data_IF_409901861282
#
_entry.id   IF_409901861282
#
_cell.length_a   1.000
_cell.length_b   1.000
_cell.length_c   1.000
_cell.angle_alpha   90.00
_cell.angle_beta   90.00
_cell.angle_gamma   90.00
#
_symmetry.space_group_name_H-M   'P 1'
#
loop_
_entity.id
_entity.type
_entity.pdbx_description
1 polymer ?
#
# COMPACT_ATOMS: atom_id res chain seq x y z
N UNK A 1 -25.44 58.95 -74.99
CA UNK A 1 -25.04 57.93 -76.63
C UNK A 1 -24.47 56.53 -75.43
N UNK A 2 -25.64 55.81 -75.45
CA UNK A 2 -25.54 54.42 -76.61
C UNK A 2 -24.85 53.41 -76.55
N UNK A 3 -24.88 52.27 -75.83
CA UNK A 3 -24.53 51.24 -75.82
C UNK A 3 -25.50 49.98 -75.15
N UNK A 4 -26.30 49.56 -75.30
CA UNK A 4 -26.94 48.21 -76.10
C UNK A 4 -26.74 46.98 -74.88
N UNK A 5 -27.38 46.42 -74.49
CA UNK A 5 -28.39 45.16 -74.34
C UNK A 5 -27.09 44.09 -74.04
N UNK A 6 -27.12 42.96 -73.16
CA UNK A 6 -27.58 41.80 -73.33
C UNK A 6 -28.48 41.25 -71.94
N UNK A 7 -29.57 40.75 -71.79
CA UNK A 7 -30.16 39.38 -70.96
C UNK A 7 -29.41 38.43 -71.24
N UNK A 8 -28.97 37.98 -70.35
CA UNK A 8 -28.68 36.15 -69.55
C UNK A 8 -29.64 35.59 -68.69
N UNK A 9 -30.23 34.74 -69.01
CA UNK A 9 -31.32 34.18 -68.57
C UNK A 9 -30.23 33.19 -67.02
N UNK A 10 -30.47 33.48 -66.64
CA UNK A 10 -30.63 32.12 -65.13
C UNK A 10 -31.08 31.33 -64.99
N UNK A 11 -29.75 30.47 -65.04
CA UNK A 11 -30.90 28.91 -65.00
C UNK A 11 -29.87 28.54 -63.75
N UNK A 12 -30.96 28.15 -62.76
CA UNK A 12 -30.37 27.98 -61.17
C UNK A 12 -30.17 26.63 -61.19
N UNK A 13 -28.49 26.19 -61.24
CA UNK A 13 -28.23 24.38 -60.76
C UNK A 13 -28.76 24.89 -58.68
N UNK A 14 -29.60 24.02 -58.44
CA UNK A 14 -29.21 23.16 -57.29
C UNK A 14 -28.26 22.52 -56.68
N UNK A 15 -27.22 22.75 -56.58
CA UNK A 15 -25.99 21.47 -55.90
C UNK A 15 -26.58 20.91 -54.55
N UNK A 16 -27.13 19.79 -54.49
CA UNK A 16 -27.79 19.12 -53.55
C UNK A 16 -26.39 18.80 -53.05
N UNK A 17 -25.59 19.41 -51.93
CA UNK A 17 -24.45 19.19 -51.12
C UNK A 17 -24.79 17.57 -50.41
N UNK A 18 -23.98 16.59 -50.85
CA UNK A 18 -24.24 15.22 -50.27
C UNK A 18 -23.32 15.30 -48.80
N UNK A 19 -23.62 15.88 -47.45
CA UNK A 19 -22.56 15.46 -46.71
C UNK A 19 -22.91 14.02 -46.22
N UNK A 20 -21.62 13.50 -46.79
CA UNK A 20 -21.12 12.12 -46.51
C UNK A 20 -20.50 12.12 -44.82
N UNK A 21 -21.37 12.11 -43.42
CA UNK A 21 -20.92 11.78 -42.47
C UNK A 21 -20.24 10.99 -42.76
N UNK A 22 -18.81 10.59 -42.37
CA UNK A 22 -17.89 9.68 -41.59
C UNK A 22 -18.32 9.12 -40.54
N UNK A 23 -18.81 8.30 -40.18
CA UNK A 23 -19.09 7.63 -39.03
C UNK A 23 -17.69 7.14 -38.98
N UNK A 24 -17.69 7.47 -37.78
CA UNK A 24 -15.43 6.94 -37.27
C UNK A 24 -16.04 5.93 -35.94
N UNK A 25 -16.88 4.74 -36.81
CA UNK A 25 -16.88 3.31 -35.86
C UNK A 25 -15.53 3.76 -35.01
N UNK A 26 -15.93 3.70 -33.82
CA UNK A 26 -14.62 4.01 -33.25
C UNK A 26 -14.54 2.08 -32.61
N UNK A 27 -13.65 1.24 -33.01
CA UNK A 27 -13.50 -0.11 -33.20
C UNK A 27 -13.05 -0.16 -31.21
N UNK A 28 -13.64 -1.02 -30.84
CA UNK A 28 -13.64 -1.22 -29.07
C UNK A 28 -12.27 -1.25 -28.92
N UNK A 29 -11.62 -1.10 -28.38
CA UNK A 29 -10.38 -0.71 -28.03
C UNK A 29 -10.14 -1.91 -27.44
N UNK A 30 -9.44 -3.05 -27.52
CA UNK A 30 -9.34 -4.42 -26.87
C UNK A 30 -9.44 -3.57 -25.49
N UNK A 31 -9.99 -4.59 -24.97
CA UNK A 31 -10.19 -5.01 -23.37
C UNK A 31 -8.76 -5.34 -23.36
N UNK A 32 -8.08 -4.63 -22.53
CA UNK A 32 -6.54 -4.95 -21.88
C UNK A 32 -7.29 -6.16 -20.73
N UNK A 33 -6.90 -7.40 -20.44
CA UNK A 33 -7.44 -8.43 -19.97
C UNK A 33 -6.70 -7.98 -18.33
N UNK A 34 -7.81 -8.06 -17.53
CA UNK A 34 -7.71 -7.89 -16.16
C UNK A 34 -7.03 -8.24 -15.44
N UNK A 35 -6.12 -8.33 -15.10
CA UNK A 35 -4.54 -8.82 -14.27
C UNK A 35 -5.38 -8.74 -12.50
N UNK A 36 -5.47 -8.05 -11.98
CA UNK A 36 -5.06 -7.34 -10.60
C UNK A 36 -6.06 -6.26 -10.20
N UNK A 37 -5.96 -5.75 -9.01
CA UNK A 37 -6.72 -4.91 -8.07
C UNK A 37 -5.96 -3.90 -7.43
N UNK A 38 -5.87 -2.68 -7.17
CA UNK A 38 -5.03 -1.65 -6.46
C UNK A 38 -6.08 -1.28 -5.37
N UNK A 39 -6.21 -0.82 -4.37
CA UNK A 39 -7.07 -0.44 -2.96
C UNK A 39 -5.86 0.41 -1.94
N UNK A 40 -6.70 1.57 -2.15
CA UNK A 40 -6.42 2.64 -0.64
C UNK A 40 -7.46 3.03 0.21
N UNK A 41 -7.20 3.17 1.51
CA UNK A 41 -8.55 3.92 2.00
C UNK A 41 -8.45 5.56 2.34
N UNK A 42 -9.50 6.07 2.80
CA UNK A 42 -10.02 7.26 3.21
C UNK A 42 -9.28 7.16 5.16
N UNK A 43 -9.13 8.89 5.20
CA UNK A 43 -8.84 8.91 6.72
C UNK A 43 -9.93 10.48 6.94
N UNK A 44 -11.26 9.70 6.60
CA UNK A 44 -12.38 10.95 6.60
C UNK A 44 -13.17 10.64 7.84
N UNK A 45 -13.64 11.93 8.60
CA UNK A 45 -14.08 11.81 9.73
C UNK A 45 -15.16 11.40 9.97
N UNK A 46 -16.21 12.11 8.60
CA UNK A 46 -17.39 11.72 7.96
C UNK A 46 -17.85 10.17 7.81
N UNK A 47 -16.51 9.68 7.71
CA UNK A 47 -17.08 8.05 7.07
C UNK A 47 -15.64 7.39 6.46
N UNK A 48 -14.54 6.60 6.63
CA UNK A 48 -13.76 6.28 5.89
C UNK A 48 -14.17 4.88 5.07
N UNK A 49 -13.51 5.35 3.67
CA UNK A 49 -14.26 4.80 2.68
C UNK A 49 -12.71 3.73 2.15
N UNK A 50 -13.15 2.41 1.27
CA UNK A 50 -12.05 1.70 0.41
C UNK A 50 -12.04 2.47 -1.17
N UNK A 51 -11.29 2.86 -1.59
CA UNK A 51 -11.10 3.47 -3.11
C UNK A 51 -10.65 2.21 -3.60
N UNK A 52 -11.34 1.54 -5.43
CA UNK A 52 -10.23 0.75 -5.56
C UNK A 52 -10.52 0.93 -7.11
N UNK A 53 -9.37 0.39 -8.05
CA UNK A 53 -8.85 0.36 -9.36
C UNK A 53 -8.73 -1.39 -9.90
N UNK A 54 -9.16 -1.60 -11.02
CA UNK A 54 -8.85 -2.39 -11.71
C UNK A 54 -7.93 -2.41 -12.57
N UNK A 55 -6.58 -3.36 -12.54
CA UNK A 55 -5.14 -3.58 -12.85
C UNK A 55 -5.41 -4.44 -13.96
N UNK A 56 -5.27 -3.86 -15.33
CA UNK A 56 -4.54 -4.35 -16.43
C UNK A 56 -3.46 -5.17 -16.62
N UNK A 57 -3.07 -6.11 -17.19
CA UNK A 57 -2.01 -7.09 -17.61
C UNK A 57 -0.77 -5.97 -17.67
N UNK A 58 -0.91 -4.91 -18.43
CA UNK A 58 0.21 -4.07 -18.39
C UNK A 58 0.64 -2.98 -17.85
N UNK A 59 -0.27 -3.19 -16.40
CA UNK A 59 0.05 -2.45 -14.99
C UNK A 59 -1.34 -0.91 -15.06
N UNK A 60 -1.78 -0.79 -16.26
CA UNK A 60 -2.83 0.36 -16.29
C UNK A 60 -3.73 0.46 -15.39
N UNK A 61 -4.40 1.43 -14.97
CA UNK A 61 -5.33 1.26 -13.52
C UNK A 61 -6.66 2.18 -14.33
N UNK A 62 -7.58 1.64 -14.23
CA UNK A 62 -9.40 1.84 -14.57
C UNK A 62 -9.63 2.24 -13.32
N UNK A 63 -10.88 3.34 -12.83
CA UNK A 63 -11.45 3.26 -12.05
C UNK A 63 -12.54 1.71 -11.65
N UNK A 64 -12.46 1.55 -10.22
CA UNK A 64 -13.28 0.66 -10.03
C UNK A 64 -14.76 0.40 -10.25
N UNK A 65 -15.69 -0.43 -10.89
CA UNK A 65 -17.04 0.03 -10.98
C UNK A 65 -17.65 -0.32 -9.20
N UNK A 66 -18.27 0.41 -8.72
CA UNK A 66 -18.78 0.27 -7.31
C UNK A 66 -18.06 0.73 -6.24
N UNK A 67 -16.49 0.78 -6.26
CA UNK A 67 -15.88 2.09 -5.68
C UNK A 67 -16.18 3.48 -5.37
N UNK A 68 -16.53 4.03 -4.80
CA UNK A 68 -15.77 3.59 -2.95
C UNK A 68 -16.60 2.71 -2.08
N UNK A 69 -16.40 2.03 -1.47
CA UNK A 69 -16.60 0.78 -0.22
C UNK A 69 -16.75 1.65 0.92
N UNK A 70 -17.78 2.11 1.91
CA UNK A 70 -18.14 2.31 3.02
C UNK A 70 -17.37 1.36 4.06
N UNK A 71 -16.66 1.65 4.57
CA UNK A 71 -15.79 0.71 6.12
C UNK A 71 -16.78 0.56 6.90
N UNK A 72 -17.47 1.90 6.92
CA UNK A 72 -19.03 1.94 8.39
C UNK A 72 -17.66 2.51 9.62
N UNK A 73 -16.57 2.64 9.60
CA UNK A 73 -15.23 3.28 10.76
C UNK A 73 -15.25 5.07 10.18
N UNK A 74 -14.62 5.50 10.91
CA UNK A 74 -14.10 7.06 10.71
C UNK A 74 -12.55 7.07 10.77
N UNK A 75 -11.99 7.83 9.98
CA UNK A 75 -10.87 8.90 10.03
C UNK A 75 -10.79 9.41 10.90
N UNK A 76 -9.37 10.26 11.11
CA UNK A 76 -9.55 11.40 12.34
C UNK A 76 -8.95 12.53 11.24
N UNK A 77 -8.86 12.46 9.66
CA UNK A 77 -8.49 13.74 9.46
C UNK A 77 -6.83 14.03 9.62
N UNK A 78 -6.04 13.30 10.56
CA UNK A 78 -4.76 13.49 10.59
C UNK A 78 -3.66 12.82 9.85
N UNK A 79 -2.54 13.24 9.28
CA UNK A 79 -1.36 12.93 8.72
C UNK A 79 -0.85 11.53 10.06
N UNK A 80 -1.15 10.19 9.55
CA UNK A 80 -0.58 9.01 10.09
C UNK A 80 0.51 8.41 9.00
N UNK A 81 1.85 8.33 9.83
CA UNK A 81 2.98 8.10 9.38
C UNK A 81 3.08 6.50 9.45
N UNK A 82 2.20 5.36 8.63
CA UNK A 82 2.01 3.83 9.22
C UNK A 82 1.66 3.67 7.00
N UNK A 83 2.66 1.99 7.60
CA UNK A 83 2.60 1.31 6.46
C UNK A 83 1.32 0.35 6.71
N UNK A 84 0.88 0.00 5.85
CA UNK A 84 0.04 -1.53 6.00
C UNK A 84 -1.46 -0.85 6.55
N UNK A 85 -2.21 0.10 6.63
CA UNK A 85 -3.37 0.65 6.97
C UNK A 85 -4.22 -0.44 6.20
N UNK A 86 -4.40 -1.12 5.12
CA UNK A 86 -4.98 -2.32 4.82
C UNK A 86 -4.02 -3.85 4.32
N UNK A 87 -4.79 -4.77 5.01
CA UNK A 87 -4.02 -6.07 4.89
C UNK A 87 -4.98 -6.78 4.13
N UNK A 88 -4.77 -8.04 2.77
CA UNK A 88 -5.53 -9.28 2.47
C UNK A 88 -5.25 -10.32 3.34
N UNK A 89 -6.36 -10.78 3.32
CA UNK A 89 -6.16 -12.55 3.63
C UNK A 89 -5.01 -13.27 2.87
N UNK A 90 -4.38 -14.16 3.52
CA UNK A 90 -4.26 -15.25 2.18
C UNK A 90 -4.95 -15.50 1.10
N UNK A 91 -4.65 -15.96 0.39
CA UNK A 91 -5.57 -16.11 -0.95
C UNK A 91 -6.25 -14.82 -1.58
N UNK A 92 -6.27 -13.59 -1.05
CA UNK A 92 -6.96 -12.25 -1.33
C UNK A 92 -8.77 -12.70 -1.24
N UNK A 93 -9.52 -13.12 -0.27
CA UNK A 93 -10.70 -13.44 -0.45
C UNK A 93 -10.96 -12.40 0.78
N UNK A 94 -10.39 -11.87 1.92
CA UNK A 94 -10.63 -11.04 2.67
C UNK A 94 -9.93 -9.56 2.72
N UNK A 95 -10.41 -8.32 2.66
CA UNK A 95 -9.62 -7.47 3.06
C UNK A 95 -9.93 -6.79 4.30
N UNK A 96 -8.80 -6.56 4.84
CA UNK A 96 -9.21 -5.41 6.47
C UNK A 96 -8.51 -4.42 6.13
N UNK A 97 -9.23 -3.40 7.32
CA UNK A 97 -8.87 -1.66 7.00
C UNK A 97 -8.48 -1.55 8.40
N UNK A 98 -7.85 -0.61 8.55
CA UNK A 98 -7.87 0.27 9.70
C UNK A 98 -8.84 1.73 9.97
N UNK A 99 -9.50 1.67 11.40
CA UNK A 99 -10.24 2.98 10.89
C UNK A 99 -9.77 3.54 12.49
N UNK A 100 -8.74 4.93 12.17
CA UNK A 100 -8.39 5.57 13.19
C UNK A 100 -9.04 6.54 14.10
N UNK A 101 -10.07 6.94 13.31
CA UNK A 101 -11.31 7.75 14.12
C UNK A 101 -12.14 7.22 15.23
N UNK A 102 -12.64 5.97 14.56
CA UNK A 102 -13.86 5.24 14.79
C UNK A 102 -13.10 4.37 16.34
N UNK A 103 -11.97 3.80 16.12
CA UNK A 103 -10.85 3.20 17.19
C UNK A 103 -11.47 1.35 16.66
N UNK A 104 -11.42 1.31 15.06
CA UNK A 104 -12.05 0.05 15.07
C UNK A 104 -11.52 -0.92 13.18
N UNK A 105 -11.37 -1.66 13.16
CA UNK A 105 -11.08 -2.41 12.06
C UNK A 105 -11.96 -3.15 11.29
N UNK A 106 -12.18 -2.72 10.14
CA UNK A 106 -13.34 -3.27 9.30
C UNK A 106 -12.61 -4.31 8.15
N UNK A 107 -13.71 -5.44 8.46
CA UNK A 107 -13.89 -6.60 7.47
C UNK A 107 -14.61 -6.26 5.90
N UNK A 108 -14.28 -6.96 4.91
CA UNK A 108 -14.80 -6.91 3.52
C UNK A 108 -14.27 -8.03 2.97
N UNK A 109 -15.06 -8.94 2.32
CA UNK A 109 -15.06 -9.97 1.83
C UNK A 109 -15.17 -9.36 0.52
N UNK A 110 -13.97 -10.36 -0.56
CA UNK A 110 -13.32 -9.42 -2.15
C UNK A 110 -13.87 -10.54 -3.10
N UNK A 111 -15.05 -10.09 -3.50
CA UNK A 111 -15.35 -10.48 -4.73
C UNK A 111 -14.37 -10.72 -5.91
N UNK A 112 -14.34 -11.68 -7.21
CA UNK A 112 -13.23 -12.18 -7.86
C UNK A 112 -13.27 -10.78 -8.99
N UNK A 113 -14.14 -10.00 -9.18
CA UNK A 113 -13.99 -9.03 -10.01
C UNK A 113 -13.75 -7.79 -8.86
N UNK A 114 -13.24 -7.98 -7.63
CA UNK A 114 -12.81 -6.85 -6.59
C UNK A 114 -13.42 -6.12 -6.01
N UNK A 115 -14.52 -6.37 -5.93
CA UNK A 115 -15.93 -5.53 -5.30
C UNK A 115 -15.77 -5.96 -4.23
N UNK A 116 -15.97 -5.40 -2.87
CA UNK A 116 -15.54 -5.09 -1.46
C UNK A 116 -17.42 -5.25 -0.80
N UNK A 117 -17.56 -6.31 -0.12
CA UNK A 117 -18.58 -6.49 0.49
C UNK A 117 -18.44 -6.16 2.13
N UNK A 118 -18.97 -5.39 2.59
CA UNK A 118 -18.98 -4.87 4.32
C UNK A 118 -19.52 -6.57 4.82
N UNK A 119 -18.07 -6.92 6.27
CA UNK A 119 -18.60 -7.98 6.63
C UNK A 119 -18.84 -7.67 8.19
N UNK A 120 -18.01 -6.68 8.83
CA UNK A 120 -18.13 -6.46 9.89
C UNK A 120 -16.94 -5.30 10.23
N UNK A 121 -17.39 -4.51 11.60
CA UNK A 121 -16.15 -3.73 12.24
C UNK A 121 -15.96 -4.66 13.35
N UNK A 122 -15.02 -4.45 14.42
CA UNK A 122 -14.28 -4.85 15.79
C UNK A 122 -13.56 -3.78 16.24
N UNK A 123 -14.40 -3.16 17.21
CA UNK A 123 -13.47 -2.20 17.99
C UNK A 123 -11.58 -2.82 18.66
N UNK A 124 -11.12 -1.53 18.70
CA UNK A 124 -9.49 -1.87 19.30
C UNK A 124 -9.80 -1.32 20.77
N UNK A 125 -10.59 -0.60 20.99
CA UNK A 125 -11.01 0.04 22.65
C UNK A 125 -11.24 -1.47 23.71
N UNK A 126 -11.94 -2.54 23.10
CA UNK A 126 -11.78 -3.09 24.30
C UNK A 126 -10.84 -3.76 24.84
N UNK A 127 -9.61 -3.86 24.46
CA UNK A 127 -8.49 -4.02 24.60
C UNK A 127 -7.28 -2.73 24.90
N UNK A 128 -7.71 -1.59 25.00
CA UNK A 128 -6.82 -0.41 25.36
C UNK A 128 -6.64 0.44 24.14
N UNK A 129 -6.66 -0.21 23.16
CA UNK A 129 -5.89 0.38 22.21
C UNK A 129 -7.24 1.68 21.18
N UNK A 130 -6.44 2.80 20.67
CA UNK A 130 -6.75 3.67 20.21
C UNK A 130 -6.34 4.26 19.22
N UNK A 131 -6.56 4.21 18.11
CA UNK A 131 -6.13 4.70 16.78
C UNK A 131 -5.07 4.19 15.91
N UNK A 132 -6.02 2.76 15.65
CA UNK A 132 -5.17 1.82 14.65
C UNK A 132 -4.67 2.47 13.68
N UNK A 133 -3.13 1.95 13.69
CA UNK A 133 -2.53 2.68 12.43
C UNK A 133 -2.01 1.37 11.68
N UNK A 134 -1.90 0.65 11.41
CA UNK A 134 -1.68 -0.59 11.10
C UNK A 134 -2.01 -1.98 10.84
N UNK A 135 -2.49 -3.14 9.98
CA UNK A 135 -3.19 -4.34 10.32
C UNK A 135 -2.71 -5.40 9.53
N UNK A 136 -1.98 -6.62 10.22
CA UNK A 136 -1.61 -7.61 9.37
C UNK A 136 -2.15 -8.98 9.70
N UNK A 137 -2.61 -9.60 8.82
CA UNK A 137 -3.06 -10.89 8.66
C UNK A 137 -2.13 -12.06 8.67
N UNK A 138 -2.48 -13.05 9.78
CA UNK A 138 -1.17 -14.37 9.60
C UNK A 138 -1.31 -15.29 8.46
N UNK A 139 0.17 -15.71 8.26
CA UNK A 139 -0.06 -16.67 7.36
C UNK A 139 -1.07 -17.64 7.15
N UNK A 140 -1.40 -18.32 8.31
CA UNK A 140 -2.54 -19.09 8.06
C UNK A 140 -4.18 -18.74 7.60
N UNK A 141 -3.84 -17.11 7.61
CA UNK A 141 -5.34 -16.48 7.41
C UNK A 141 -6.37 -16.73 8.63
N UNK A 142 -5.59 -17.17 10.46
CA UNK A 142 -6.72 -17.10 11.05
C UNK A 142 -6.81 -16.13 12.23
N UNK A 143 -5.90 -14.86 12.07
CA UNK A 143 -5.41 -14.10 13.01
C UNK A 143 -5.70 -12.73 12.40
N UNK A 144 -5.81 -11.91 12.97
CA UNK A 144 -5.17 -10.20 12.11
C UNK A 144 -4.95 -9.40 13.69
N UNK A 145 -3.92 -9.01 13.37
CA UNK A 145 -3.19 -8.11 14.50
C UNK A 145 -3.70 -6.81 13.95
N UNK A 146 -3.70 -5.71 15.14
CA UNK A 146 -3.65 -4.24 14.54
C UNK A 146 -2.77 -3.73 15.89
N UNK A 147 -1.81 -2.70 14.49
CA UNK A 147 -1.08 -2.08 16.11
C UNK A 147 -1.60 -0.61 16.24
N UNK A 148 -1.82 0.18 17.47
CA UNK A 148 -2.31 1.51 17.88
C UNK A 148 -1.74 1.98 18.34
N UNK A 149 -1.81 3.76 17.59
CA UNK A 149 -0.78 4.47 17.97
C UNK A 149 -0.64 5.08 19.43
N UNK A 150 -2.17 5.04 20.21
CA UNK A 150 -2.47 5.98 21.19
C UNK A 150 -3.11 5.12 22.16
N UNK A 151 -2.24 4.72 23.28
CA UNK A 151 -2.21 3.64 24.28
C UNK A 151 -1.07 2.44 23.54
N UNK A 152 0.28 2.77 22.35
CA UNK A 152 0.49 2.42 22.20
C UNK A 152 0.90 0.38 22.71
N UNK A 153 0.06 -0.08 21.48
CA UNK A 153 -0.20 -1.93 21.58
C UNK A 153 -0.35 -2.62 20.43
N UNK A 154 -0.14 -3.52 21.11
CA UNK A 154 -0.79 -4.36 19.65
C UNK A 154 -2.28 -5.13 20.50
N UNK A 155 -3.07 -5.66 19.14
CA UNK A 155 -4.26 -6.27 19.67
C UNK A 155 -4.85 -7.02 18.45
N UNK A 156 -5.11 -8.25 18.97
CA UNK A 156 -5.45 -9.53 18.20
C UNK A 156 -6.56 -10.02 18.07
N UNK A 157 -7.68 -10.46 17.00
CA UNK A 157 -8.58 -10.69 16.36
C UNK A 157 -8.47 -12.44 15.85
N UNK A 158 -9.56 -12.92 16.09
CA UNK A 158 -9.71 -14.54 15.38
C UNK A 158 -10.29 -13.72 13.49
N UNK A 159 -10.18 -14.44 12.60
CA UNK A 159 -10.70 -14.31 11.45
C UNK A 159 -11.42 -15.49 11.03
N UNK A 160 -13.07 -15.14 11.03
CA UNK A 160 -13.94 -16.63 10.43
C UNK A 160 -13.64 -16.79 9.22
N UNK A 161 -14.64 -18.41 9.13
CA UNK A 161 -14.47 -18.65 7.81
C UNK A 161 -15.02 -17.44 6.49
N UNK A 162 -16.01 -16.96 7.22
CA UNK A 162 -16.64 -15.59 6.28
C UNK A 162 -15.60 -14.44 6.13
N UNK A 163 -14.90 -14.20 7.43
CA UNK A 163 -14.35 -13.35 7.02
C UNK A 163 -14.43 -12.59 8.32
N UNK A 164 -15.10 -12.67 9.25
CA UNK A 164 -15.52 -11.84 10.43
C UNK A 164 -14.40 -11.47 11.05
N UNK A 165 -14.33 -10.80 12.08
CA UNK A 165 -13.25 -10.29 13.03
C UNK A 165 -13.96 -10.34 14.10
N UNK A 166 -13.66 -11.41 15.47
CA UNK A 166 -13.83 -11.13 16.84
C UNK A 166 -12.46 -11.06 17.29
N UNK A 167 -12.77 -10.57 18.08
CA UNK A 167 -11.57 -9.75 19.40
C UNK A 167 -11.34 -10.92 20.32
N UNK A 168 -9.87 -11.71 20.04
CA UNK A 168 -9.24 -12.40 21.14
C UNK A 168 -8.92 -11.35 22.58
N UNK A 169 -9.23 -12.51 23.55
CA UNK A 169 -9.49 -12.29 25.10
C UNK A 169 -7.84 -11.88 25.03
N UNK A 170 -7.48 -10.85 26.41
CA UNK A 170 -5.89 -11.39 26.41
C UNK A 170 -5.11 -10.86 25.91
N UNK A 171 -5.29 -10.62 24.49
CA UNK A 171 -4.36 -10.41 23.04
C UNK A 171 -3.77 -9.22 23.34
N UNK A 172 -3.88 -8.17 23.66
CA UNK A 172 -3.25 -6.77 24.13
C UNK A 172 -1.86 -6.95 24.57
N UNK A 173 -0.46 -6.12 23.92
CA UNK A 173 0.59 -6.83 24.36
C UNK A 173 1.00 -4.93 24.42
N UNK A 174 1.75 -4.48 25.24
CA UNK A 174 2.25 -2.89 25.03
C UNK A 174 3.42 -3.09 23.94
N UNK A 175 3.85 -2.05 22.87
CA UNK A 175 5.24 -1.83 22.35
C UNK A 175 6.07 -1.31 23.68
N UNK A 176 7.07 -0.89 23.02
CA UNK A 176 8.43 -0.81 23.51
C UNK A 176 8.33 0.54 25.36
N UNK A 177 7.55 1.19 25.14
CA UNK A 177 7.22 1.97 26.55
C UNK A 177 5.48 2.23 26.47
N UNK A 178 5.32 2.50 27.75
CA UNK A 178 3.94 2.80 28.20
C UNK A 178 4.10 4.03 28.71
N UNK A 179 4.89 4.80 29.18
CA UNK A 179 5.16 6.52 29.51
C UNK A 179 5.83 7.48 28.04
N UNK A 180 6.72 6.70 27.26
CA UNK A 180 6.58 8.11 26.19
C UNK A 180 6.22 7.64 25.03
N UNK A 181 5.99 8.59 23.97
CA UNK A 181 5.30 8.52 22.59
C UNK A 181 6.19 7.63 21.95
N UNK A 182 5.58 6.65 21.29
CA UNK A 182 6.70 4.99 20.76
C UNK A 182 6.49 5.59 18.82
N UNK A 183 5.06 6.30 18.80
CA UNK A 183 5.10 6.34 16.77
C UNK A 183 5.07 5.28 16.42
N UNK A 184 4.28 4.21 16.77
CA UNK A 184 4.52 2.94 15.96
C UNK A 184 3.98 3.56 14.28
N UNK A 185 4.56 2.67 13.41
CA UNK A 185 4.49 2.70 11.99
C UNK A 185 3.83 1.61 11.23
N UNK A 186 4.49 0.64 11.52
CA UNK A 186 3.33 -1.32 10.74
C UNK A 186 3.84 -1.72 11.43
N UNK A 187 3.10 -3.15 11.44
CA UNK A 187 2.64 -4.43 12.25
C UNK A 187 3.15 -5.43 10.38
N UNK A 188 3.11 -6.10 11.38
CA UNK A 188 3.28 -7.67 9.96
C UNK A 188 3.55 -8.82 10.61
N UNK A 189 3.05 -9.93 10.53
CA UNK A 189 3.93 -11.31 10.75
C UNK A 189 5.02 -11.64 9.69
N UNK A 190 5.98 -12.23 10.17
CA UNK A 190 7.44 -12.91 9.76
C UNK A 190 6.39 -14.14 8.47
N UNK A 191 7.47 -14.17 7.76
CA UNK A 191 6.47 -15.53 6.16
C UNK A 191 6.21 -16.87 6.71
N UNK A 192 7.12 -17.48 8.09
CA UNK A 192 6.65 -18.22 8.58
C UNK A 192 5.33 -18.32 9.69
N UNK A 193 4.88 -17.29 10.29
CA UNK A 193 4.29 -16.96 11.39
C UNK A 193 4.55 -17.10 12.69
N UNK A 194 6.01 -17.12 12.95
CA UNK A 194 6.50 -17.73 14.28
C UNK A 194 6.30 -16.11 14.77
N UNK A 195 6.65 -14.83 14.50
CA UNK A 195 6.78 -13.53 15.03
C UNK A 195 5.44 -12.46 14.79
N UNK A 196 4.80 -11.48 15.06
CA UNK A 196 4.72 -10.42 15.01
C UNK A 196 5.64 -9.51 15.28
N UNK A 197 6.00 -8.50 14.22
CA UNK A 197 7.21 -7.04 13.81
C UNK A 197 6.34 -5.80 14.35
N UNK A 198 7.08 -5.06 15.06
CA UNK A 198 6.32 -3.80 14.95
C UNK A 198 7.88 -2.90 14.52
N UNK A 199 7.44 -1.81 13.64
CA UNK A 199 8.61 -0.62 14.08
C UNK A 199 8.05 0.60 14.78
N UNK A 200 9.07 1.22 15.29
CA UNK A 200 8.54 2.06 16.31
C UNK A 200 9.64 3.57 15.87
N UNK A 201 9.08 4.46 15.51
CA UNK A 201 9.52 5.82 14.91
C UNK A 201 10.33 6.30 15.68
N UNK A 202 9.49 7.17 16.78
CA UNK A 202 9.72 7.85 17.37
C UNK A 202 10.94 7.42 18.85
N UNK A 203 10.79 6.10 18.79
CA UNK A 203 11.86 5.46 19.82
C UNK A 203 12.89 4.44 19.07
N UNK A 204 13.10 4.78 17.67
CA UNK A 204 14.16 3.88 17.02
C UNK A 204 14.23 2.51 17.02
N UNK A 205 13.14 1.98 17.74
CA UNK A 205 12.90 0.23 17.90
C UNK A 205 12.55 -0.76 16.72
N UNK A 206 11.93 -1.87 16.97
CA UNK A 206 11.65 -2.75 16.10
C UNK A 206 11.80 -3.77 17.49
N UNK A 207 10.01 -4.09 17.30
CA UNK A 207 9.48 -4.75 18.29
C UNK A 207 9.26 -6.24 17.91
N UNK A 208 9.49 -7.23 18.49
CA UNK A 208 9.23 -8.61 18.60
C UNK A 208 8.61 -9.20 19.29
N UNK A 209 7.26 -10.01 18.74
CA UNK A 209 6.56 -10.63 19.62
C UNK A 209 6.09 -12.19 18.92
N UNK A 210 6.92 -12.89 20.47
CA UNK A 210 6.44 -14.60 19.25
C UNK A 210 5.84 -15.08 19.58
N UNK A 211 4.70 -15.53 18.18
CA UNK A 211 3.61 -15.99 18.27
C UNK A 211 3.20 -17.38 18.21
N UNK A 212 1.96 -17.26 19.19
CA UNK A 212 1.54 -18.78 19.15
C UNK A 212 0.01 -19.04 18.26
N UNK A 213 0.20 -19.78 17.05
CA UNK A 213 -0.60 -19.88 16.11
C UNK A 213 -1.71 -20.83 16.34
N UNK A 214 -1.44 -21.27 17.69
CA UNK A 214 -3.11 -21.98 18.19
C UNK A 214 -3.64 -21.55 18.89
N UNK A 215 -3.28 -20.17 19.68
CA UNK A 215 -4.19 -19.81 20.48
C UNK A 215 -4.94 -18.64 20.03
N UNK A 216 -3.58 -17.80 19.15
CA UNK A 216 -3.68 -16.45 18.63
C UNK A 216 -3.00 -15.58 19.23
N UNK A 217 -2.33 -15.85 20.38
CA UNK A 217 -1.92 -14.56 21.16
C UNK A 217 -0.34 -14.45 20.86
N UNK A 218 -0.08 -13.13 20.83
CA UNK A 218 1.35 -12.65 21.31
C UNK A 218 1.84 -13.06 22.43
N UNK A 219 3.29 -13.72 22.39
CA UNK A 219 4.15 -13.61 23.73
C UNK A 219 4.47 -12.21 23.94
N UNK A 220 5.52 -12.22 25.01
CA UNK A 220 6.40 -11.15 25.40
C UNK A 220 6.72 -10.30 24.43
N UNK A 221 7.09 -8.88 24.54
CA UNK A 221 7.75 -8.25 23.49
C UNK A 221 9.58 -8.42 23.99
N UNK A 222 9.93 -8.58 22.61
CA UNK A 222 11.62 -8.60 22.38
C UNK A 222 11.58 -6.93 21.91
N UNK A 223 12.38 -6.03 22.43
CA UNK A 223 12.64 -5.00 21.97
C UNK A 223 13.90 -5.16 21.28
N UNK A 224 14.10 -4.53 19.98
CA UNK A 224 15.88 -4.05 19.61
C UNK A 224 15.48 -2.93 19.35
N UNK A 225 17.09 -2.75 18.71
CA UNK A 225 17.27 -1.14 18.60
C UNK A 225 16.98 -1.48 16.39
N UNK A 226 16.76 -0.57 15.55
CA UNK A 226 17.27 -0.31 14.83
C UNK A 226 18.18 -0.25 14.35
N UNK A 227 18.97 -0.56 12.97
CA UNK A 227 20.67 0.08 12.60
C UNK A 227 20.62 1.59 12.61
N UNK A 228 19.77 2.10 11.87
CA UNK A 228 19.30 3.55 11.87
C UNK A 228 17.90 3.70 12.59
N UNK A 229 17.78 5.32 12.37
CA UNK A 229 16.67 6.43 13.29
C UNK A 229 15.85 6.25 12.70
N UNK A 230 14.59 5.92 13.18
CA UNK A 230 13.09 6.28 12.48
C UNK A 230 12.62 5.05 11.81
N UNK A 231 13.05 3.30 12.28
CA UNK A 231 12.95 2.81 11.18
C UNK A 231 10.91 2.64 10.52
N UNK A 232 10.71 3.03 9.53
CA UNK A 232 9.21 3.17 9.28
C UNK A 232 8.48 1.81 8.51
N UNK A 233 8.70 1.91 7.36
CA UNK A 233 8.12 0.57 6.44
C UNK A 233 8.85 -0.53 6.68
N UNK A 234 8.31 -1.61 6.14
CA UNK A 234 9.33 -2.75 6.10
C UNK A 234 8.70 -4.09 5.65
N UNK A 235 9.35 -5.16 4.71
CA UNK A 235 8.95 -5.80 4.48
C UNK A 235 9.81 -7.16 4.40
N UNK A 236 9.63 -8.45 3.39
CA UNK A 236 10.73 -9.91 4.31
C UNK A 236 11.00 -10.03 2.25
N UNK A 237 12.59 -10.51 2.79
CA UNK A 237 12.86 -11.18 1.48
C UNK A 237 12.34 -12.77 1.13
N UNK A 238 12.48 -13.99 0.18
CA UNK A 238 12.77 -14.77 -0.04
C UNK A 238 13.13 -15.44 1.32
N UNK A 239 14.50 -15.83 1.52
CA UNK A 239 14.68 -15.77 3.04
C UNK A 239 13.86 -15.72 4.00
N UNK A 240 13.23 -14.98 4.27
CA UNK A 240 12.49 -14.11 5.60
C UNK A 240 13.59 -13.52 6.29
N UNK A 241 14.49 -12.67 5.67
CA UNK A 241 14.97 -11.68 6.28
C UNK A 241 14.35 -10.22 6.38
N UNK A 242 14.42 -9.44 7.30
CA UNK A 242 13.46 -8.03 7.37
C UNK A 242 14.35 -7.42 6.96
N UNK A 243 13.61 -6.24 5.84
CA UNK A 243 13.99 -5.60 5.22
C UNK A 243 13.32 -3.63 5.93
N UNK A 244 14.29 -2.98 6.05
CA UNK A 244 13.52 -2.07 7.01
C UNK A 244 13.71 -0.57 5.96
N UNK A 245 12.79 0.24 5.75
CA UNK A 245 13.18 1.90 5.63
C UNK A 245 13.68 2.90 6.66
N UNK A 246 14.51 3.68 6.64
CA UNK A 246 14.70 4.50 8.23
C UNK A 246 14.95 5.61 7.75
N UNK A 247 13.92 6.70 7.98
CA UNK A 247 13.67 8.09 7.81
C UNK A 247 14.59 8.70 7.63
N UNK A 248 15.44 8.60 9.16
CA UNK A 248 16.68 9.60 9.09
C UNK A 248 17.89 8.85 8.31
N UNK A 249 17.83 9.99 8.01
CA UNK A 249 19.07 9.92 6.46
C UNK A 249 19.01 8.64 5.76
N UNK A 250 17.71 8.38 5.38
CA UNK A 250 17.06 8.04 4.53
C UNK A 250 18.10 6.50 3.70
N UNK A 251 17.72 5.39 4.10
CA UNK A 251 18.66 4.31 4.30
C UNK A 251 17.63 3.28 4.52
N UNK A 252 17.96 2.12 4.27
CA UNK A 252 17.33 0.42 4.04
C UNK A 252 18.85 0.06 4.98
N UNK A 253 17.83 -0.71 6.17
CA UNK A 253 18.57 -2.06 7.15
C UNK A 253 17.89 -3.05 6.92
N UNK A 254 19.25 -4.34 6.59
CA UNK A 254 18.37 -5.52 6.80
C UNK A 254 19.21 -5.98 8.17
N UNK A 255 18.23 -7.42 7.75
CA UNK A 255 18.38 -8.23 9.62
C UNK A 255 18.05 -9.86 9.79
N UNK A 256 18.62 -10.17 9.73
CA UNK A 256 18.39 -11.84 10.43
C UNK A 256 17.48 -11.54 11.52
N UNK A 257 16.28 -12.47 11.52
CA UNK A 257 15.03 -12.58 12.85
C UNK A 257 15.55 -13.73 13.59
N UNK A 258 16.41 -13.95 14.94
CA UNK A 258 16.83 -15.20 15.61
C UNK A 258 15.79 -15.85 16.26
N UNK A 259 15.57 -16.72 16.58
CA UNK A 259 14.96 -17.85 17.12
C UNK A 259 14.21 -17.13 18.18
N UNK A 260 15.44 -16.24 19.21
CA UNK A 260 14.58 -15.93 20.40
C UNK A 260 13.78 -14.30 20.38
N UNK A 261 14.14 -14.12 18.97
CA UNK A 261 13.06 -12.74 18.66
C UNK A 261 14.14 -11.74 18.30
N UNK A 262 15.45 -11.70 18.96
CA UNK A 262 16.94 -10.96 18.97
C UNK A 262 16.83 -10.67 17.11
N UNK A 263 17.64 -9.28 16.62
CA UNK A 263 18.05 -9.19 15.58
C UNK A 263 19.63 -9.03 15.05
N UNK A 264 19.88 -9.40 14.34
CA UNK A 264 21.15 -9.32 13.77
C UNK A 264 21.29 -9.02 12.71
N UNK A 265 22.05 -7.91 12.12
CA UNK A 265 21.91 -6.71 11.56
C UNK A 265 22.50 -7.51 10.09
N UNK A 266 22.54 -6.83 9.31
CA UNK A 266 23.21 -7.85 7.62
C UNK A 266 23.87 -6.77 6.76
N UNK A 267 22.69 -5.95 6.91
CA UNK A 267 22.96 -4.55 6.29
C UNK A 267 22.94 -3.73 6.67
N UNK A 268 23.57 -2.68 6.95
CA UNK A 268 23.53 -1.54 7.85
C UNK A 268 23.56 -0.12 7.32
N UNK A 269 22.43 0.34 6.93
CA UNK A 269 21.96 1.83 6.57
C UNK A 269 22.66 2.20 5.25
N UNK A 270 22.03 0.97 4.68
CA UNK A 270 22.30 1.89 2.89
C UNK A 270 21.53 2.56 2.49
N UNK A 271 22.04 3.59 1.79
CA UNK A 271 21.25 4.63 1.78
C UNK A 271 20.76 4.88 0.48
N UNK A 272 19.73 5.72 -0.16
CA UNK A 272 19.38 5.42 -0.82
C UNK A 272 19.12 6.60 -2.16
N UNK A 273 20.13 7.51 -1.86
CA UNK A 273 20.71 8.79 -1.74
C UNK A 273 19.28 9.89 -2.04
N UNK A 274 18.41 9.63 -0.74
CA UNK A 274 17.21 10.83 -1.16
C UNK A 274 17.46 11.31 0.23
N UNK A 275 16.40 11.74 0.96
CA UNK A 275 16.23 12.42 2.15
C UNK A 275 15.16 11.90 3.16
N UNK A 276 14.28 11.31 3.03
CA UNK A 276 13.22 10.75 3.83
C UNK A 276 12.57 9.32 3.19
N UNK A 277 13.26 8.15 2.91
CA UNK A 277 12.85 6.95 2.66
C UNK A 277 11.65 6.51 4.17
N UNK A 278 10.55 6.19 3.65
CA UNK A 278 9.54 6.27 4.37
C UNK A 278 8.85 4.97 4.37
N UNK A 279 8.57 4.85 2.66
CA UNK A 279 7.81 3.23 2.21
C UNK A 279 8.70 2.45 1.71
N UNK A 280 8.52 1.12 2.26
CA UNK A 280 9.32 0.01 1.64
C UNK A 280 8.21 -1.08 0.69
N UNK A 281 8.51 -1.48 -0.66
CA UNK A 281 7.60 -2.68 -0.87
C UNK A 281 8.72 -4.00 -1.39
N UNK A 282 8.61 -4.83 -0.96
CA UNK A 282 9.74 -5.98 -1.09
C UNK A 282 8.84 -6.87 -2.83
N UNK A 283 10.08 -7.55 -3.43
CA UNK A 283 9.02 -8.58 -4.69
C UNK A 283 9.30 -9.27 -3.87
N UNK A 284 7.80 -9.97 -3.86
CA UNK A 284 6.94 -11.71 -3.32
C UNK A 284 7.69 -12.61 -4.56
N UNK A 285 7.25 -12.36 -5.14
CA UNK A 285 6.75 -13.42 -6.50
C UNK A 285 8.52 -14.41 -6.77
N UNK A 286 8.15 -15.51 -6.59
CA UNK A 286 9.16 -16.32 -6.37
C UNK A 286 10.00 -16.65 -7.72
N UNK A 287 9.11 -16.55 -8.99
CA UNK A 287 9.76 -16.55 -10.32
C UNK A 287 10.51 -15.42 -10.70
N UNK A 288 10.30 -14.39 -9.95
CA UNK A 288 11.41 -12.92 -9.88
C UNK A 288 12.44 -13.38 -10.07
N UNK A 289 13.16 -13.21 -11.41
CA UNK A 289 14.71 -13.50 -11.43
C UNK A 289 15.60 -13.10 -10.22
N UNK A 290 15.55 -12.11 -9.94
CA UNK A 290 16.27 -11.70 -8.46
C UNK A 290 14.85 -11.27 -7.60
N UNK A 291 15.51 -11.10 -6.17
CA UNK A 291 14.34 -9.72 -5.67
C UNK A 291 15.31 -8.79 -5.20
N UNK A 292 13.97 -7.47 -5.12
CA UNK A 292 14.57 -6.48 -5.05
C UNK A 292 13.55 -5.61 -4.04
N UNK A 293 13.93 -4.95 -3.83
CA UNK A 293 13.20 -4.15 -2.82
C UNK A 293 13.06 -2.49 -3.22
N UNK A 294 12.04 -1.78 -3.39
CA UNK A 294 11.83 -0.10 -3.46
C UNK A 294 11.79 0.61 -2.31
N UNK A 295 12.40 1.60 -2.17
CA UNK A 295 12.06 2.97 -0.95
C UNK A 295 12.01 3.91 -1.21
N UNK A 296 10.42 4.26 -0.93
CA UNK A 296 10.02 5.61 -1.78
C UNK A 296 10.28 7.07 -0.79
N UNK A 297 10.72 7.63 -1.14
CA UNK A 297 11.28 9.15 -0.34
C UNK A 297 10.05 9.91 -0.42
N UNK A 298 9.64 10.42 0.83
CA UNK A 298 8.62 11.62 1.15
C UNK A 298 9.11 13.08 0.23
N UNK A 299 10.51 13.23 0.98
CA UNK A 299 11.06 14.57 0.65
C UNK A 299 11.56 14.96 -0.53
N UNK A 300 12.63 13.80 -0.85
CA UNK A 300 13.28 13.83 -2.16
C UNK A 300 12.26 13.61 -3.46
N UNK A 301 11.12 12.37 -3.01
CA UNK A 301 10.15 12.57 -4.15
C UNK A 301 10.94 11.11 -5.63
N UNK A 302 11.83 10.28 -4.86
CA UNK A 302 12.74 9.34 -5.60
C UNK A 302 12.09 8.27 -4.96
N UNK A 303 12.15 6.73 -6.10
CA UNK A 303 12.28 5.96 -5.23
C UNK A 303 13.85 5.22 -5.76
N UNK A 304 13.91 4.63 -4.14
CA UNK A 304 15.41 3.78 -4.02
C UNK A 304 15.16 2.39 -4.71
N UNK A 305 15.74 2.03 -5.54
CA UNK A 305 15.90 0.56 -5.72
C UNK A 305 16.87 -0.22 -5.19
N UNK A 306 17.09 -1.28 -4.84
CA UNK A 306 17.64 -1.98 -3.92
C UNK A 306 17.81 -3.65 -4.63
N UNK A 307 18.79 -4.20 -4.77
CA UNK A 307 19.09 -5.77 -5.38
C UNK A 307 19.03 -6.16 -4.10
N UNK A 308 18.75 -7.29 -3.87
CA UNK A 308 18.22 -7.87 -2.74
C UNK A 308 19.10 -9.38 -2.96
N UNK A 309 20.25 -10.06 -2.28
CA UNK A 309 21.28 -10.87 -2.29
C UNK A 309 20.41 -11.98 -1.35
N UNK A 310 20.44 -13.30 -2.08
CA UNK A 310 20.10 -14.43 -1.23
C UNK A 310 20.32 -14.44 0.06
N UNK A 311 22.00 -13.83 1.09
CA UNK A 311 22.23 -13.94 2.21
C UNK A 311 21.13 -12.80 3.07
N UNK A 312 20.74 -11.48 2.50
CA UNK A 312 19.60 -10.75 2.93
C UNK A 312 20.62 -9.40 2.68
N UNK A 313 21.62 -9.30 2.12
CA UNK A 313 22.43 -8.32 1.72
C UNK A 313 21.70 -7.22 0.83
N UNK A 314 22.26 -6.28 1.23
CA UNK A 314 21.50 -5.50 0.05
C UNK A 314 22.50 -4.07 -0.75
N UNK A 315 22.14 -3.95 -2.40
CA UNK A 315 22.93 -2.73 -2.82
C UNK A 315 22.09 -2.26 -3.62
N UNK A 316 22.29 -0.66 -3.25
CA UNK A 316 21.60 0.31 -4.16
C UNK A 316 21.68 0.31 -5.77
N UNK A 317 21.01 0.17 -6.68
CA UNK A 317 21.13 -0.06 -7.69
C UNK A 317 20.94 1.18 -8.88
N UNK A 318 19.32 1.82 -8.28
CA UNK A 318 19.26 3.15 -8.47
C UNK A 318 18.23 3.80 -7.82
N UNK A 319 18.01 5.42 -7.87
CA UNK A 319 17.48 6.45 -7.50
C UNK A 319 16.79 7.07 -8.35
N UNK A 320 15.59 6.49 -8.37
CA UNK A 320 14.60 7.11 -9.93
C UNK A 320 13.49 8.34 -9.33
N UNK A 321 14.03 9.34 -10.41
CA UNK A 321 12.68 10.53 -9.55
C UNK A 321 10.96 10.16 -9.75
N UNK A 322 10.08 10.62 -9.16
CA UNK A 322 9.30 10.55 -9.31
C UNK A 322 8.46 11.50 -10.57
N UNK A 323 7.32 11.42 -11.40
CA UNK A 323 7.07 12.15 -12.62
C UNK A 323 7.18 13.66 -11.51
N UNK A 324 6.69 14.45 -12.55
CA UNK A 324 6.97 15.80 -12.41
C UNK A 324 5.21 16.37 -11.61
N UNK A 325 5.39 16.82 -10.41
CA UNK A 325 3.59 17.07 -10.26
C UNK A 325 3.83 16.34 -8.78
N UNK A 326 4.35 15.19 -8.89
CA UNK A 326 4.27 14.83 -7.59
C UNK A 326 5.38 14.95 -6.66
N UNK A 327 4.97 15.58 -5.32
CA UNK A 327 5.66 16.38 -4.42
C UNK A 327 5.49 15.55 -2.49
N UNK A 328 4.67 14.54 -2.54
CA UNK A 328 4.63 14.08 -1.35
C UNK A 328 4.15 12.24 -1.59
N UNK A 329 4.75 11.43 -2.09
CA UNK A 329 4.30 9.96 -1.70
C UNK A 329 4.33 9.50 -0.31
N UNK A 330 3.26 8.95 -0.19
CA UNK A 330 2.84 8.81 1.55
C UNK A 330 2.40 7.28 1.48
N UNK A 331 2.12 6.39 -0.06
CA UNK A 331 2.18 4.86 0.73
C UNK A 331 2.81 4.60 -0.37
N UNK A 332 3.01 3.33 -0.98
CA UNK A 332 3.35 2.23 -1.68
C UNK A 332 2.72 1.05 -1.81
N UNK A 333 2.53 0.01 -2.66
CA UNK A 333 1.97 -1.18 -3.26
C UNK A 333 2.72 -1.94 -4.01
N UNK A 334 2.74 -3.24 -3.79
CA UNK A 334 3.61 -3.71 -5.13
C UNK A 334 2.28 -5.05 -5.65
N UNK A 335 2.18 -4.97 -6.94
CA UNK A 335 1.54 -6.36 -7.34
C UNK A 335 1.44 -7.34 -7.04
N UNK A 336 1.06 -8.69 -6.67
CA UNK A 336 1.06 -9.74 -6.45
C UNK A 336 2.79 -10.50 -7.48
N UNK A 337 2.40 -10.25 -8.65
CA UNK A 337 3.03 -10.59 -9.67
C UNK A 337 4.72 -9.81 -9.21
N UNK A 338 4.98 -8.86 -8.16
CA UNK A 338 6.12 -8.18 -8.43
C UNK A 338 5.97 -7.68 -9.59
N UNK A 339 5.31 -7.30 -10.75
CA UNK A 339 5.84 -6.70 -11.69
C UNK A 339 5.15 -5.19 -12.03
N UNK A 340 4.23 -4.54 -10.91
CA UNK A 340 4.31 -3.54 -10.96
C UNK A 340 3.75 -2.83 -8.98
N UNK A 341 4.93 -1.53 -9.20
CA UNK A 341 4.40 -0.56 -7.82
C UNK A 341 3.96 0.16 -8.13
N UNK A 342 3.27 0.76 -7.60
CA UNK A 342 1.88 1.70 -7.24
C UNK A 342 2.45 2.43 -5.80
N UNK A 343 2.62 3.82 -6.47
CA UNK A 343 2.61 4.52 -5.19
C UNK A 343 1.58 5.91 -5.38
N UNK A 344 1.34 6.04 -4.06
CA UNK A 344 0.05 7.06 -3.81
C UNK A 344 0.85 8.24 -3.45
N UNK A 345 0.39 9.61 -4.03
CA UNK A 345 0.80 11.20 -3.64
C UNK A 345 -0.69 11.52 -2.76
N UNK A 346 -0.03 11.93 -1.88
CA UNK A 346 -0.70 12.64 -0.53
C UNK A 346 -1.13 14.45 -0.69
N UNK A 347 -0.19 14.69 -1.71
CA UNK A 347 -0.49 16.18 -2.06
C UNK A 347 -1.17 16.62 -3.78
N UNK A 348 -0.46 15.71 -4.53
CA UNK A 348 -0.92 15.94 -5.89
C UNK A 348 -1.90 15.04 -6.23
N UNK A 349 -2.71 14.22 -5.25
CA UNK A 349 -4.15 13.38 -4.85
C UNK A 349 -3.66 12.39 -6.47
N UNK A 350 -2.43 11.86 -6.62
CA UNK A 350 -2.26 11.40 -7.51
C UNK A 350 -2.06 9.98 -7.25
N UNK A 351 -2.56 8.44 -8.05
CA UNK A 351 -1.63 8.00 -7.73
C UNK A 351 -0.89 7.04 -9.34
N UNK A 352 0.62 6.98 -8.82
CA UNK A 352 1.58 6.54 -9.78
C UNK A 352 1.00 5.12 -10.15
N UNK A 353 1.33 4.65 -11.07
CA UNK A 353 2.15 3.25 -11.39
C UNK A 353 3.06 3.19 -12.36
N UNK A 354 4.29 1.78 -11.70
CA UNK A 354 5.53 2.01 -12.46
C UNK A 354 5.70 0.15 -12.77
N UNK A 355 6.32 0.48 -13.62
CA UNK A 355 6.38 -1.52 -14.52
C UNK A 355 7.89 -1.70 -13.91
N UNK A 356 8.15 -2.72 -12.94
CA UNK A 356 9.58 -3.19 -12.15
C UNK A 356 10.10 -4.09 -13.76
N UNK A 357 11.04 -3.39 -14.39
CA UNK A 357 12.34 -4.09 -14.64
C UNK A 357 12.48 -5.32 -14.23
N UNK A 358 13.11 -6.41 -15.13
CA UNK A 358 13.74 -7.75 -14.55
C UNK A 358 15.50 -7.56 -14.03
N UNK A 359 16.04 -6.03 -13.97
CA UNK A 359 17.23 -5.51 -13.71
C UNK A 359 16.99 -4.46 -12.55
N UNK A 360 15.53 -4.77 -12.18
CA UNK A 360 15.71 -4.12 -10.65
C UNK A 360 14.84 -2.20 -11.18
N UNK A 361 15.55 -2.06 -12.70
CA UNK A 361 14.86 -0.71 -12.85
C UNK A 361 13.30 -0.20 -12.75
N UNK A 362 12.77 0.62 -12.56
CA UNK A 362 11.20 1.18 -12.43
C UNK A 362 11.22 2.27 -13.22
N UNK A 363 10.26 2.51 -14.27
CA UNK A 363 9.78 3.15 -15.57
C UNK A 363 8.04 3.43 -14.63
N UNK A 364 7.67 4.67 -15.13
CA UNK A 364 6.63 5.33 -14.70
C UNK A 364 5.77 4.63 -16.11
N UNK A 365 4.06 4.30 -16.22
CA UNK A 365 3.33 3.49 -16.94
C UNK A 365 2.18 4.07 -16.59
N UNK A 366 1.70 4.83 -15.94
CA UNK A 366 0.18 5.54 -15.83
C UNK A 366 0.41 6.66 -14.22
N UNK A 367 -0.67 7.52 -14.80
CA UNK A 367 -0.79 8.16 -13.60
C UNK A 367 -2.45 8.54 -13.42
N UNK A 368 -2.66 8.21 -12.38
CA UNK A 368 -4.45 8.53 -12.25
C UNK A 368 -4.46 9.42 -11.02
N UNK A 369 -5.39 10.48 -11.38
CA UNK A 369 -5.83 11.88 -10.81
C UNK A 369 -6.99 11.22 -9.80
N UNK A 370 -7.25 12.22 -8.64
CA UNK A 370 -8.50 11.98 -8.08
C UNK A 370 -8.33 11.31 -6.46
N UNK A 371 -7.38 11.13 -6.19
CA UNK A 371 -7.78 10.59 -4.77
C UNK A 371 -8.03 11.43 -3.93
N UNK A 372 -8.56 11.27 -2.89
CA UNK A 372 -8.92 11.62 -1.72
C UNK A 372 -7.65 12.27 -1.28
N UNK A 373 -7.72 13.54 -0.85
CA UNK A 373 -6.82 14.45 -0.08
C UNK A 373 -6.18 13.65 1.57
N UNK A 374 -7.07 12.64 1.92
CA UNK A 374 -6.67 12.59 3.40
C UNK A 374 -6.73 10.91 2.98
N UNK A 375 -6.16 10.27 1.94
CA UNK A 375 -6.22 8.90 1.81
C UNK A 375 -4.96 8.25 2.91
N UNK A 376 -5.18 6.99 2.94
CA UNK A 376 -4.46 6.31 4.05
C UNK A 376 -3.97 5.06 2.88
N UNK A 377 -2.77 4.34 3.40
CA UNK A 377 -2.39 2.33 2.61
C UNK A 377 -2.38 2.70 1.00
N UNK A 378 -1.66 2.25 0.98
CA UNK A 378 -1.99 1.48 -0.31
C UNK A 378 -1.65 -0.06 -0.35
N UNK A 379 -2.27 -0.68 -1.13
CA UNK A 379 -2.22 -2.21 -1.61
C UNK A 379 -3.17 -2.76 -2.78
N UNK A 380 -1.71 -3.79 -3.48
CA UNK A 380 -2.18 -4.36 -5.17
C UNK A 380 -2.03 -5.58 -4.59
N UNK A 381 -2.69 -6.46 -5.74
CA UNK A 381 -2.93 -7.40 -6.14
C UNK A 381 -2.43 -7.93 -7.58
#
# INVERSE_FOLDING_TARGET
MSCSKMRSTSLGFFAVAVLLALAFVATPGSAVAQSGFVYTSTNDPAGNQVLGWTRATNGALTAMPGSPFATQGTGNNHNIPAQGTLAFSPGYKFLFVANPGSNDVSAFSVATNGNLTFINRVTTAVNGGTTPKSVAVSPNGKYLYAVNGVHSNIIGYTIGANGSLTAIPNSSRALSSTTNFVEPCQVSFTPTGNFIVVTEIATSKIDLYKFNNTTGLAGTIRVNASAGAAPFGFGYDKGGHLIVSEMVNSTVSTYTINSDGTLTIISNQVPDNGLQACWIAVTTNRNFPQQYAFATDTLSHTIGAYGVNPDGSITLLSSTPLPQGVLSPTDEGLSQDSKFLYIRDGNSFNLTGWAVGSDGSVTNISTVGGLPQNGLGMIAR
#
